data_IF_939158342097
#
_entry.id   IF_939158342097
#
_cell.length_a   1.000
_cell.length_b   1.000
_cell.length_c   1.000
_cell.angle_alpha   90.00
_cell.angle_beta   90.00
_cell.angle_gamma   90.00
#
_symmetry.space_group_name_H-M   'P 1'
#
loop_
_entity.id
_entity.type
_entity.pdbx_description
1 polymer ?
#
# COMPACT_ATOMS: atom_id res chain seq x y z
N UNK A 1 3.89 11.79 -24.67
CA UNK A 1 4.13 10.92 -23.85
C UNK A 1 4.19 10.92 -22.73
N UNK A 2 3.74 10.54 -21.30
CA UNK A 2 3.87 10.91 -20.45
C UNK A 2 4.38 9.73 -19.54
N UNK A 3 5.19 10.68 -18.84
CA UNK A 3 6.64 9.28 -18.40
C UNK A 3 5.58 8.31 -17.77
N UNK A 4 6.04 7.08 -17.61
CA UNK A 4 4.98 6.06 -16.52
C UNK A 4 5.99 6.07 -15.50
N UNK A 5 6.36 6.47 -14.29
CA UNK A 5 6.78 6.72 -13.42
C UNK A 5 6.02 5.66 -12.70
N UNK A 6 6.55 4.11 -12.72
CA UNK A 6 5.69 3.06 -11.96
C UNK A 6 5.56 3.82 -10.21
N UNK A 7 5.70 3.34 -9.17
CA UNK A 7 4.73 3.34 -7.72
C UNK A 7 6.38 2.55 -7.82
N UNK A 8 7.01 3.06 -6.78
CA UNK A 8 8.15 2.09 -6.49
C UNK A 8 8.71 2.06 -4.56
N UNK A 9 8.39 1.10 -3.78
CA UNK A 9 8.64 1.10 -2.26
C UNK A 9 10.33 1.61 -2.35
N UNK A 10 11.20 2.11 -3.35
CA UNK A 10 12.45 2.26 -3.06
C UNK A 10 12.86 3.42 -1.67
N UNK A 11 11.78 4.48 -1.91
CA UNK A 11 12.02 5.22 -0.30
C UNK A 11 11.36 5.08 0.50
N UNK A 12 10.58 4.04 0.65
CA UNK A 12 9.67 3.73 1.79
C UNK A 12 9.68 3.53 3.04
N UNK A 13 9.64 3.45 4.09
CA UNK A 13 10.09 3.24 5.45
C UNK A 13 10.00 1.61 5.27
N UNK A 14 11.52 1.10 5.77
CA UNK A 14 11.76 0.09 5.77
C UNK A 14 11.35 -0.92 7.08
N UNK A 15 10.73 -2.17 7.13
CA UNK A 15 10.11 -3.26 8.12
C UNK A 15 10.96 -2.61 9.47
N UNK A 16 9.97 -2.56 10.24
CA UNK A 16 10.54 -2.00 11.82
C UNK A 16 10.25 -3.15 13.12
N UNK A 17 10.20 -2.76 14.80
CA UNK A 17 10.04 -3.07 15.36
C UNK A 17 8.30 -3.01 15.43
N UNK A 18 7.48 -2.34 14.75
CA UNK A 18 5.69 -2.13 15.08
C UNK A 18 5.62 -3.17 13.74
N UNK A 19 6.16 -3.25 12.69
CA UNK A 19 5.87 -4.52 11.65
C UNK A 19 6.24 -4.07 10.39
N UNK A 20 5.51 -4.87 9.82
CA UNK A 20 5.84 -5.11 8.21
C UNK A 20 4.02 -5.01 7.40
N UNK A 21 4.40 -4.26 6.55
CA UNK A 21 3.17 -4.57 5.31
C UNK A 21 3.80 -4.81 3.94
N UNK A 22 3.23 -5.62 3.22
CA UNK A 22 3.37 -6.15 2.29
C UNK A 22 1.57 -6.47 0.88
N UNK A 23 2.34 -5.75 -0.14
CA UNK A 23 0.96 -5.40 -0.99
C UNK A 23 1.54 -6.36 -2.24
N UNK A 24 0.77 -7.63 -3.12
CA UNK A 24 1.34 -8.32 -3.85
C UNK A 24 0.03 -8.01 -4.72
N UNK A 25 0.13 -7.45 -6.13
CA UNK A 25 -0.94 -7.21 -7.57
C UNK A 25 -0.78 -8.08 -8.44
N UNK A 26 -1.38 -8.74 -8.47
CA UNK A 26 -0.96 -9.51 -10.02
C UNK A 26 -2.62 -9.18 -10.97
N UNK A 27 -2.01 -8.88 -11.87
CA UNK A 27 -3.16 -8.39 -13.03
C UNK A 27 -2.66 -8.54 -14.18
N UNK A 28 -3.39 -9.84 -14.95
CA UNK A 28 -2.84 -10.70 -15.85
C UNK A 28 -1.85 -11.03 -16.49
N UNK A 29 -0.70 -10.44 -16.42
CA UNK A 29 0.91 -10.55 -16.64
C UNK A 29 1.95 -9.79 -15.74
N UNK A 30 1.34 -9.07 -15.64
CA UNK A 30 1.76 -7.76 -14.76
C UNK A 30 1.76 -8.43 -13.43
N UNK A 31 2.88 -7.89 -12.59
CA UNK A 31 3.18 -8.33 -10.91
C UNK A 31 4.07 -7.16 -10.59
N UNK A 32 3.39 -6.39 -9.98
CA UNK A 32 3.92 -5.70 -8.00
C UNK A 32 3.87 -6.10 -7.11
N UNK A 33 4.91 -5.78 -6.26
CA UNK A 33 5.11 -6.16 -5.10
C UNK A 33 5.86 -4.85 -4.42
N UNK A 34 5.23 -4.51 -2.78
CA UNK A 34 5.27 -3.44 -2.33
C UNK A 34 5.53 -4.34 -0.94
N UNK A 35 6.78 -3.51 0.03
CA UNK A 35 7.61 -3.72 1.43
C UNK A 35 7.50 -2.27 2.18
N UNK A 36 6.68 -2.04 3.36
CA UNK A 36 6.81 -0.88 4.08
C UNK A 36 6.36 -1.38 5.54
N UNK A 37 7.15 -0.86 6.17
CA UNK A 37 6.28 -0.56 7.66
C UNK A 37 5.16 -0.94 8.04
N UNK A 38 4.55 -1.23 8.86
CA UNK A 38 3.37 -0.91 9.29
C UNK A 38 3.00 0.70 9.56
N UNK A 39 2.13 0.99 8.90
CA UNK A 39 1.80 2.56 8.73
C UNK A 39 0.22 2.95 9.46
N UNK A 40 0.36 3.77 10.59
CA UNK A 40 -0.84 3.79 11.70
C UNK A 40 -1.53 4.72 11.11
N UNK A 41 -0.83 5.80 10.53
CA UNK A 41 -1.30 7.22 10.29
C UNK A 41 -1.14 8.09 8.89
N UNK A 42 -1.89 8.75 8.28
CA UNK A 42 -1.70 9.72 7.59
C UNK A 42 -0.80 10.70 7.99
N UNK A 43 0.01 10.90 9.44
CA UNK A 43 0.72 12.14 9.62
C UNK A 43 2.57 11.35 9.38
N UNK A 44 2.00 9.91 9.54
CA UNK A 44 3.46 8.89 9.17
C UNK A 44 3.97 9.11 7.89
N UNK A 45 2.32 8.94 6.90
CA UNK A 45 2.55 9.02 5.59
C UNK A 45 3.41 10.82 4.60
N UNK A 46 3.05 12.03 5.50
CA UNK A 46 3.15 13.03 5.68
C UNK A 46 4.69 13.65 5.78
N UNK A 47 5.06 12.77 6.68
CA UNK A 47 6.46 12.72 7.18
C UNK A 47 7.70 11.55 6.44
N UNK A 48 7.28 11.48 5.12
CA UNK A 48 7.73 10.22 4.82
C UNK A 48 8.68 10.52 3.35
N UNK A 49 9.91 10.02 3.00
CA UNK A 49 10.59 10.10 2.04
C UNK A 49 9.74 10.48 0.49
N UNK A 50 8.47 9.85 0.45
CA UNK A 50 7.60 9.47 -0.53
C UNK A 50 6.08 9.69 0.03
N UNK A 51 5.89 10.77 -0.09
CA UNK A 51 4.50 10.87 1.03
C UNK A 51 3.31 10.87 0.03
N UNK A 52 3.65 11.05 -1.33
CA UNK A 52 2.83 10.87 -2.50
C UNK A 52 2.21 8.86 -2.91
N UNK A 53 3.36 8.57 -2.83
CA UNK A 53 3.12 7.11 -3.05
C UNK A 53 2.84 5.92 -1.61
N UNK A 54 2.93 6.39 -0.73
CA UNK A 54 2.53 5.91 0.49
C UNK A 54 1.05 6.10 0.79
N UNK A 55 0.72 7.56 0.30
CA UNK A 55 -0.29 8.11 0.57
C UNK A 55 -1.60 7.17 -0.74
N UNK A 56 -0.97 6.82 -1.93
CA UNK A 56 -1.73 6.05 -2.68
C UNK A 56 -2.08 4.78 -2.29
N UNK A 57 -0.61 4.00 -1.76
CA UNK A 57 -1.01 2.44 -0.38
C UNK A 57 -2.09 2.74 0.54
N UNK A 58 -1.43 3.37 0.79
CA UNK A 58 -2.39 3.47 2.37
C UNK A 58 -4.25 3.59 2.45
N UNK A 59 -3.97 4.37 1.11
CA UNK A 59 -5.66 4.55 0.62
C UNK A 59 -6.70 2.86 -0.04
N UNK A 60 -5.14 2.50 -0.71
CA UNK A 60 -5.74 1.39 -1.80
C UNK A 60 -6.19 0.10 -0.43
N UNK A 61 -5.00 0.21 0.53
CA UNK A 61 -5.15 -1.24 1.07
C UNK A 61 -6.72 -0.83 2.41
N UNK A 62 -6.92 0.31 2.49
CA UNK A 62 -8.33 0.42 3.06
C UNK A 62 -9.31 0.20 2.18
N UNK A 63 -9.09 0.63 1.28
CA UNK A 63 -10.58 -0.09 0.06
C UNK A 63 -10.32 -1.10 -0.24
N UNK A 64 -9.69 -1.73 -0.06
CA UNK A 64 -9.17 -3.44 -0.11
C UNK A 64 -9.92 -3.91 1.46
N UNK A 65 -9.47 -4.05 2.47
CA UNK A 65 -9.43 -3.88 3.88
C UNK A 65 -11.21 -4.17 3.77
N UNK A 66 -11.79 -2.99 3.69
CA UNK A 66 -13.36 -2.37 3.30
C UNK A 66 -14.27 -3.74 3.07
N UNK A 67 -13.83 -3.75 1.16
CA UNK A 67 -14.03 -4.85 0.21
C UNK A 67 -14.29 -6.14 0.89
N UNK A 68 -12.93 -6.47 1.16
CA UNK A 68 -12.95 -7.48 1.67
C UNK A 68 -14.21 -8.12 3.28
N UNK A 69 -14.33 -7.30 4.05
CA UNK A 69 -15.33 -7.20 4.94
C UNK A 69 -17.04 -7.66 4.70
N UNK A 70 -16.83 -6.35 3.54
CA UNK A 70 -18.55 -6.60 2.78
C UNK A 70 -18.10 -7.65 2.27
N UNK A 71 -17.87 -8.26 1.66
CA UNK A 71 -17.89 -9.87 1.10
C UNK A 71 -17.72 -10.51 2.27
N UNK A 72 -17.10 -10.63 2.94
CA UNK A 72 -17.24 -11.80 4.23
C UNK A 72 -18.94 -11.39 4.92
N UNK A 73 -19.28 -9.99 5.28
CA UNK A 73 -20.67 -10.40 5.67
C UNK A 73 -21.80 -10.75 4.41
N UNK A 74 -21.52 -10.27 3.53
CA UNK A 74 -22.52 -10.93 2.52
C UNK A 74 -22.56 -12.28 1.89
N UNK A 75 -21.83 -13.22 2.91
CA UNK A 75 -21.89 -14.54 2.88
C UNK A 75 -22.28 -15.29 3.94
N UNK A 76 -22.37 -14.45 4.79
CA UNK A 76 -22.83 -15.02 6.38
C UNK A 76 -24.71 -14.44 6.27
#
# INVERSE_FOLDING_TARGET
MLPTERESDAKWPRKNIVGRQELEIRLGKEHISFETSKIGSLVEVQESDDPEGLRVMYYLVQDLKVGANLADIASA
#
